data_IF_777489608301
#
_entry.id   IF_777489608301
#
_cell.length_a   1.000
_cell.length_b   1.000
_cell.length_c   1.000
_cell.angle_alpha   90.00
_cell.angle_beta   90.00
_cell.angle_gamma   90.00
#
_symmetry.space_group_name_H-M   'P 1'
#
loop_
_entity.id
_entity.type
_entity.pdbx_description
1 polymer ?
#
# COMPACT_ATOMS: atom_id res chain seq x y z
N UNK A 1 22.38 15.68 -4.80
CA UNK A 1 20.71 15.37 -4.67
C UNK A 1 20.27 14.31 -5.98
N UNK A 2 20.01 13.23 -5.41
CA UNK A 2 19.75 12.05 -6.10
C UNK A 2 18.45 11.37 -6.43
N UNK A 3 18.33 11.38 -7.64
CA UNK A 3 16.86 11.55 -8.53
C UNK A 3 15.88 10.73 -7.91
N UNK A 4 16.75 9.40 -7.18
CA UNK A 4 15.95 8.22 -6.76
C UNK A 4 15.16 8.50 -5.36
N UNK A 5 15.83 9.33 -4.56
CA UNK A 5 15.46 10.12 -3.13
C UNK A 5 14.19 10.44 -3.57
N UNK A 6 14.22 12.18 -4.37
CA UNK A 6 13.16 12.45 -4.73
C UNK A 6 11.86 11.78 -5.26
N UNK A 7 12.37 10.69 -6.16
CA UNK A 7 11.05 9.46 -6.69
C UNK A 7 10.56 9.05 -5.99
N UNK A 8 10.85 8.38 -4.60
CA UNK A 8 10.23 7.65 -3.96
C UNK A 8 9.58 8.59 -2.88
N UNK A 9 10.14 9.76 -2.55
CA UNK A 9 9.62 10.92 -1.93
C UNK A 9 8.00 11.27 -2.52
N UNK A 10 8.32 11.36 -3.75
CA UNK A 10 6.71 11.71 -4.20
C UNK A 10 5.71 10.82 -4.51
N UNK A 11 6.16 9.10 -5.10
CA UNK A 11 5.74 7.76 -4.61
C UNK A 11 5.11 7.95 -2.99
N UNK A 12 5.62 8.20 -2.17
CA UNK A 12 4.70 7.97 -0.72
C UNK A 12 4.13 9.01 -0.36
N UNK A 13 4.35 10.30 -1.03
CA UNK A 13 2.94 11.60 -1.51
C UNK A 13 1.95 11.35 -1.92
N UNK A 14 2.02 10.28 -2.83
CA UNK A 14 0.64 10.21 -4.19
C UNK A 14 0.16 9.01 -3.51
N UNK A 15 0.93 7.66 -3.18
CA UNK A 15 0.28 6.92 -2.21
C UNK A 15 -0.78 7.29 -1.01
N UNK A 16 -0.20 8.07 -0.22
CA UNK A 16 -0.66 8.83 0.88
C UNK A 16 -0.29 7.86 2.40
N UNK A 17 0.28 7.03 2.10
CA UNK A 17 0.97 6.02 3.48
C UNK A 17 2.48 5.80 3.70
N UNK A 18 2.62 5.58 4.91
CA UNK A 18 4.43 5.46 5.27
C UNK A 18 4.65 4.11 5.41
N UNK A 19 5.77 3.26 5.84
CA UNK A 19 6.23 2.67 6.27
C UNK A 19 5.78 1.93 7.65
N UNK A 20 4.96 0.78 7.70
CA UNK A 20 5.00 0.58 9.62
C UNK A 20 3.04 1.32 9.68
N UNK A 21 2.69 2.36 8.44
CA UNK A 21 1.29 3.14 8.89
C UNK A 21 0.58 0.93 8.50
N UNK A 22 -0.71 1.13 8.96
CA UNK A 22 -1.84 0.26 9.15
C UNK A 22 -3.14 1.26 8.17
N UNK A 23 -3.03 -0.29 7.06
CA UNK A 23 -4.44 0.26 6.39
C UNK A 23 -5.15 -0.52 6.27
N UNK A 24 -6.49 -0.18 5.74
CA UNK A 24 -7.80 -1.27 5.33
C UNK A 24 -7.99 -0.70 3.88
N UNK A 25 -8.62 -1.96 3.06
CA UNK A 25 -9.04 -2.04 1.73
C UNK A 25 -10.36 -1.45 1.83
N UNK A 26 -10.83 -0.58 1.00
CA UNK A 26 -12.13 0.15 0.55
C UNK A 26 -13.05 -0.80 -0.55
N UNK A 27 -12.05 -1.10 -1.28
CA UNK A 27 -12.60 -2.13 -2.17
C UNK A 27 -11.80 -3.35 -2.71
N UNK A 28 -12.06 -4.19 -3.29
CA UNK A 28 -11.73 -5.36 -3.46
C UNK A 28 -10.46 -5.36 -4.71
N UNK A 29 -9.24 -5.53 -4.40
CA UNK A 29 -8.07 -5.33 -4.92
C UNK A 29 -8.07 -6.41 -6.27
N UNK A 30 -9.17 -6.54 -7.36
CA UNK A 30 -9.28 -6.99 -8.68
C UNK A 30 -9.57 -8.35 -8.14
N UNK A 31 -9.55 -9.39 -9.66
CA UNK A 31 -10.45 -10.87 -9.35
C UNK A 31 -9.30 -11.19 -8.87
N UNK A 32 -7.65 -11.43 -9.24
CA UNK A 32 -7.16 -12.62 -8.89
C UNK A 32 -5.91 -12.23 -7.76
N UNK A 33 -6.24 -11.27 -6.55
CA UNK A 33 -5.31 -11.13 -5.82
C UNK A 33 -5.87 -11.52 -4.11
N UNK A 34 -7.48 -12.26 -4.09
CA UNK A 34 -7.83 -13.16 -3.13
C UNK A 34 -7.68 -11.65 -2.10
N UNK A 35 -7.83 -10.19 -2.19
CA UNK A 35 -7.76 -9.45 -1.35
C UNK A 35 -9.20 -8.90 -1.37
N UNK A 36 -10.41 -8.85 -0.63
CA UNK A 36 -11.27 -8.18 -0.27
C UNK A 36 -11.14 -6.73 0.77
N UNK A 37 -12.52 -5.89 0.24
CA UNK A 37 -12.58 -4.98 1.29
C UNK A 37 -13.04 -5.35 2.33
N UNK A 38 -12.15 -4.57 3.24
CA UNK A 38 -12.20 -4.95 4.37
C UNK A 38 -10.79 -5.51 5.30
N UNK A 39 -10.23 -6.07 4.30
CA UNK A 39 -9.09 -6.44 4.37
C UNK A 39 -8.13 -5.51 4.89
N UNK A 40 -7.10 -5.70 6.19
CA UNK A 40 -6.47 -5.16 6.53
C UNK A 40 -4.88 -5.31 7.30
N UNK A 41 -4.01 -4.57 6.68
CA UNK A 41 -2.70 -4.95 6.84
C UNK A 41 -1.89 -3.91 7.22
N UNK A 42 -0.45 -4.03 7.48
CA UNK A 42 0.77 -3.07 7.60
C UNK A 42 1.49 -2.77 6.50
N UNK A 43 1.97 -1.37 5.84
CA UNK A 43 2.69 -1.12 5.03
C UNK A 43 4.03 -1.38 5.37
N UNK A 44 4.68 -2.48 4.78
CA UNK A 44 6.19 -2.97 4.81
C UNK A 44 7.19 -2.51 3.67
N UNK A 45 6.43 -2.00 2.60
CA UNK A 45 7.75 -1.06 1.71
C UNK A 45 6.73 -0.73 0.85
N UNK A 46 7.32 0.46 -0.22
CA UNK A 46 7.04 1.12 -1.07
C UNK A 46 8.42 0.85 -2.13
N UNK A 47 7.77 0.32 -3.56
CA UNK A 47 8.41 -0.12 -4.25
C UNK A 47 8.97 1.56 -4.97
N UNK A 48 10.07 1.37 -6.19
CA UNK A 48 10.54 3.05 -7.15
C UNK A 48 9.41 3.42 -8.22
N UNK A 49 8.33 2.20 -8.05
CA UNK A 49 7.20 2.66 -8.99
C UNK A 49 5.89 3.29 -8.17
N UNK A 50 6.06 3.31 -7.00
CA UNK A 50 4.81 3.74 -5.99
C UNK A 50 3.63 2.85 -5.40
N UNK A 51 4.38 1.49 -5.96
CA UNK A 51 3.34 -0.05 -5.46
C UNK A 51 3.71 -0.32 -3.81
N UNK A 52 2.41 -0.86 -2.86
CA UNK A 52 2.71 -0.82 -1.71
C UNK A 52 2.87 -2.21 -1.32
N UNK A 53 3.84 -2.90 -0.70
CA UNK A 53 3.54 -3.95 -0.04
C UNK A 53 3.43 -4.14 1.40
N UNK A 54 2.20 -5.24 1.25
CA UNK A 54 1.51 -4.73 2.89
C UNK A 54 1.47 -6.43 2.96
N UNK A 55 1.54 -6.15 4.43
CA UNK A 55 1.83 -7.62 4.92
C UNK A 55 0.59 -7.51 5.96
N UNK A 56 -0.68 -8.50 4.93
CA UNK A 56 -2.23 -7.97 5.87
C UNK A 56 -2.32 -9.16 6.71
N UNK A 57 -3.68 -8.98 7.50
CA UNK A 57 -3.35 -9.91 8.74
C UNK A 57 -4.05 -11.46 8.52
N UNK A 58 -4.68 -11.55 7.92
CA UNK A 58 -4.39 -12.69 6.89
C UNK A 58 -3.34 -13.54 7.18
N UNK A 59 -1.65 -13.08 7.36
CA UNK A 59 -0.78 -13.81 7.59
C UNK A 59 -0.02 -14.12 5.65
N UNK A 60 -0.59 -13.16 5.04
CA UNK A 60 0.20 -12.83 3.86
C UNK A 60 0.98 -11.83 3.26
N UNK A 61 1.95 -11.54 2.38
CA UNK A 61 2.69 -10.28 2.05
C UNK A 61 1.67 -10.31 0.43
N UNK A 62 1.23 -9.44 0.18
CA UNK A 62 0.77 -9.06 -1.24
C UNK A 62 0.72 -7.18 -1.61
N UNK A 63 1.75 -7.11 -2.76
CA UNK A 63 1.50 -6.10 -3.20
C UNK A 63 -0.01 -5.10 -3.81
N UNK A 64 -0.27 -3.99 -3.56
CA UNK A 64 -1.29 -3.17 -3.77
C UNK A 64 -0.76 -1.78 -4.64
N UNK A 65 -0.92 -1.37 -5.57
CA UNK A 65 -1.30 -0.22 -6.72
C UNK A 65 -2.11 0.83 -5.64
N UNK A 66 -2.16 1.50 -5.13
CA UNK A 66 -2.72 2.91 -4.66
C UNK A 66 -3.31 3.21 -5.44
N UNK A 67 -2.88 3.90 -6.82
CA UNK A 67 -4.15 4.30 -8.14
C UNK A 67 -4.80 3.23 -8.48
N UNK A 68 -5.17 2.18 -8.26
CA UNK A 68 -6.00 1.04 -8.65
C UNK A 68 -6.91 0.18 -7.59
N UNK A 69 -6.31 0.82 -6.07
CA UNK A 69 -6.82 -0.15 -5.12
C UNK A 69 -7.05 0.58 -4.27
N UNK A 70 -8.59 0.98 -4.10
CA UNK A 70 -8.87 1.78 -3.26
C UNK A 70 -8.83 1.08 -1.77
N UNK A 71 -8.17 2.22 -1.05
CA UNK A 71 -7.75 1.70 0.24
C UNK A 71 -7.41 3.24 1.76
N UNK A 72 -8.20 2.86 3.01
CA UNK A 72 -7.99 4.08 3.73
C UNK A 72 -6.73 3.69 4.77
N UNK A 73 -5.99 4.73 5.18
CA UNK A 73 -5.20 4.87 6.20
C UNK A 73 -6.05 4.51 7.70
N UNK A 74 -5.84 3.17 8.85
CA UNK A 74 -5.78 3.45 9.87
C UNK A 74 -5.59 4.54 10.94
N UNK A 75 -5.52 5.16 11.67
CA UNK A 75 -4.88 5.90 12.95
C UNK A 75 -4.86 4.79 13.70
N UNK A 76 -3.33 5.30 14.03
CA UNK A 76 -3.25 4.05 15.25
C UNK A 76 -3.78 4.67 16.05
#
# INVERSE_FOLDING_TARGET
>A
MDAQGARLLAARIRAGVSIGMRIELVGDAGEDTGLCAGDRGVVDQIDDRGHVVVNWDRGFVHEIDPERTPFRPLAA
#
